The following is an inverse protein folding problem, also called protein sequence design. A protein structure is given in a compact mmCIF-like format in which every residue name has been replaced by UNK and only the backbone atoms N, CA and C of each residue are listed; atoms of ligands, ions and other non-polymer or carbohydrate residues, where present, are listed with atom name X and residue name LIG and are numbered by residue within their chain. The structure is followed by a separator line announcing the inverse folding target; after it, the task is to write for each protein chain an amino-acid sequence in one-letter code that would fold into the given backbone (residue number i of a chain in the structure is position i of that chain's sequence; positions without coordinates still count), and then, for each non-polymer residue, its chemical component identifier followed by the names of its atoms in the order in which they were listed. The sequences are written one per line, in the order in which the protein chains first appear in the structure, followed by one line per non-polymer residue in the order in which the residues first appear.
data_IF_178967678098
#
_entry.id   IF_178967678098
#
_cell.length_a   1.000
_cell.length_b   1.000
_cell.length_c   1.000
_cell.angle_alpha   90.00
_cell.angle_beta   90.00
_cell.angle_gamma   90.00
#
_symmetry.space_group_name_H-M   'P 1'
#
loop_
_entity.id
_entity.type
_entity.pdbx_description
1 polymer ?
#
# COMPACT_ATOMS: atom_id res chain seq x y z
N UNK A 1 3.87 -25.15 -5.32
CA UNK A 1 3.76 -23.40 -5.22
C UNK A 1 4.23 -22.93 -3.70
N UNK A 2 5.19 -22.30 -3.65
CA UNK A 2 5.92 -21.78 -2.23
C UNK A 2 4.56 -20.84 -2.34
N UNK A 3 4.45 -20.96 -0.63
CA UNK A 3 3.26 -19.59 -0.53
C UNK A 3 3.43 -18.30 -0.42
N UNK A 4 2.92 -17.65 -1.10
CA UNK A 4 3.34 -15.98 -1.50
C UNK A 4 3.50 -15.43 -0.43
N UNK A 5 4.41 -15.15 0.57
CA UNK A 5 4.89 -14.70 1.87
C UNK A 5 3.98 -13.26 1.35
N UNK A 6 2.68 -12.96 2.20
CA UNK A 6 1.94 -11.79 2.10
C UNK A 6 2.44 -11.06 3.16
N UNK A 7 3.84 -10.26 2.65
CA UNK A 7 4.48 -9.53 3.58
C UNK A 7 3.23 -8.11 3.70
N UNK A 8 3.45 -8.13 4.86
CA UNK A 8 2.38 -6.90 5.32
C UNK A 8 3.22 -6.07 6.16
N UNK A 9 3.11 -4.28 5.51
CA UNK A 9 3.80 -3.48 6.67
C UNK A 9 2.76 -2.25 6.67
N UNK A 10 3.72 -1.63 8.16
CA UNK A 10 2.45 -0.72 8.97
C UNK A 10 3.36 0.89 7.79
N UNK A 11 2.53 2.02 7.88
CA UNK A 11 2.37 3.26 8.03
C UNK A 11 3.17 3.82 7.30
N UNK A 12 4.51 3.74 8.00
CA UNK A 12 5.42 4.39 7.62
C UNK A 12 6.40 3.59 6.65
N UNK A 13 6.34 2.27 6.52
CA UNK A 13 6.97 1.85 5.49
C UNK A 13 6.43 1.79 4.09
N UNK A 14 4.84 1.76 4.55
CA UNK A 14 4.29 1.78 3.10
C UNK A 14 4.21 3.10 2.60
N UNK A 15 4.53 4.27 3.28
CA UNK A 15 4.88 5.73 3.10
C UNK A 15 6.48 5.67 2.03
N UNK A 16 7.23 5.01 2.38
CA UNK A 16 8.57 5.18 2.27
C UNK A 16 9.01 4.44 1.23
N UNK A 17 7.98 3.19 0.92
CA UNK A 17 7.81 2.58 -0.43
C UNK A 17 7.42 2.79 -1.24
N UNK A 18 6.45 4.21 -1.62
CA UNK A 18 5.40 4.89 -1.86
C UNK A 18 6.37 6.28 -2.55
N UNK A 19 7.60 6.61 -1.24
CA UNK A 19 8.37 7.54 -1.66
C UNK A 19 7.54 8.86 -1.17
N UNK A 20 6.51 8.97 0.01
CA UNK A 20 6.03 9.85 0.07
C UNK A 20 5.94 10.45 1.68
N UNK A 21 6.08 11.28 2.62
CA UNK A 21 6.20 11.57 3.78
C UNK A 21 4.77 10.39 4.55
N UNK A 22 5.24 10.14 6.09
CA UNK A 22 3.75 9.23 6.49
C UNK A 22 2.55 10.23 6.61
N UNK A 23 3.20 11.87 6.80
CA UNK A 23 1.74 11.89 6.78
C UNK A 23 1.04 12.64 5.31
N UNK A 24 1.67 12.68 4.57
CA UNK A 24 0.79 12.60 2.96
C UNK A 24 0.51 11.40 2.64
N UNK A 25 0.74 10.36 3.00
CA UNK A 25 0.74 9.04 2.90
C UNK A 25 -0.77 8.80 4.06
N UNK A 26 -0.71 8.93 4.92
CA UNK A 26 -2.28 9.01 5.92
C UNK A 26 -3.12 9.85 5.65
N UNK A 27 -3.06 11.00 5.44
CA UNK A 27 -3.87 11.76 4.81
C UNK A 27 -4.83 11.93 3.64
N UNK A 28 -3.96 11.57 2.58
CA UNK A 28 -4.27 11.59 1.50
C UNK A 28 -4.24 10.06 0.41
N UNK A 29 -3.16 9.80 0.71
CA UNK A 29 -2.48 8.33 -0.69
C UNK A 29 -3.78 7.60 0.02
N UNK A 30 -3.19 6.73 1.24
CA UNK A 30 -4.01 5.57 2.17
C UNK A 30 -6.11 5.74 1.23
N UNK A 31 -6.37 7.03 1.75
CA UNK A 31 -7.59 7.40 1.60
C UNK A 31 -8.18 7.95 0.10
N UNK A 32 -7.52 8.16 -1.17
CA UNK A 32 -7.60 8.05 -2.45
C UNK A 32 -8.68 6.61 -2.99
N UNK A 33 -9.27 6.98 -3.78
CA UNK A 33 -9.93 5.88 -4.21
C UNK A 33 -9.41 4.83 -4.96
N UNK A 34 -8.61 5.45 -5.35
CA UNK A 34 -7.52 4.41 -6.17
C UNK A 34 -7.00 3.53 -5.70
N UNK A 35 -6.59 3.83 -4.49
CA UNK A 35 -5.60 3.10 -3.13
C UNK A 35 -6.73 1.99 -2.43
N UNK A 36 -8.12 2.56 -2.56
CA UNK A 36 -9.02 1.44 -1.37
C UNK A 36 -9.48 0.22 -2.88
N UNK A 37 -9.69 0.96 -3.75
CA UNK A 37 -9.94 0.40 -5.40
C UNK A 37 -9.39 -1.08 -5.17
N UNK A 38 -7.99 -0.62 -5.04
CA UNK A 38 -7.01 -2.02 -4.90
C UNK A 38 -6.84 -3.02 -3.80
N UNK A 39 -7.62 -2.54 -2.86
CA UNK A 39 -7.77 -3.08 -1.51
C UNK A 39 -6.29 -3.33 -0.92
N UNK A 40 -5.31 -2.59 -1.02
CA UNK A 40 -4.19 -2.02 -0.26
C UNK A 40 -3.83 -2.12 0.73
N UNK A 41 -4.86 -1.75 1.55
CA UNK A 41 -5.24 -1.93 3.44
C UNK A 41 -5.94 -3.04 3.78
N UNK A 42 -5.17 -4.27 3.99
CA UNK A 42 -5.74 -5.54 4.22
C UNK A 42 -6.33 -5.38 6.14
N UNK A 43 -5.77 -4.58 6.61
CA UNK A 43 -6.17 -4.51 7.80
C UNK A 43 -6.11 -3.02 7.88
N UNK A 44 -6.95 -2.05 9.50
CA UNK A 44 -6.50 -1.26 10.08
C UNK A 44 -4.68 -0.77 10.16
N UNK A 45 -4.26 -0.03 9.55
CA UNK A 45 -2.42 0.27 9.48
C UNK A 45 -1.89 -1.01 8.90
N UNK A 46 -2.52 -1.70 7.84
CA UNK A 46 -1.67 -3.11 7.35
C UNK A 46 -1.63 -2.72 6.18
N UNK A 47 -0.66 -3.20 5.61
CA UNK A 47 -0.91 -2.38 3.92
C UNK A 47 -0.13 -4.05 2.98
N UNK A 48 -0.37 -4.55 1.82
CA UNK A 48 0.02 -5.60 0.83
C UNK A 48 1.26 -4.91 0.33
N UNK A 49 2.53 -5.25 0.79
CA UNK A 49 3.91 -4.71 0.21
C UNK A 49 3.70 -4.98 -1.44
N UNK A 50 2.68 -6.06 -2.17
CA UNK A 50 2.38 -6.63 -3.41
C UNK A 50 2.10 -5.72 -4.11
N UNK A 51 0.80 -5.15 -3.46
CA UNK A 51 -0.54 -4.31 -4.39
C UNK A 51 0.47 -2.39 -3.93
N UNK A 52 1.05 -2.40 -2.88
CA UNK A 52 2.18 -1.48 -2.78
C UNK A 52 2.59 -1.08 -3.93
N UNK A 53 3.72 -1.95 -3.99
CA UNK A 53 4.47 -2.11 -5.16
C UNK A 53 3.99 -1.83 -6.54
N UNK A 54 2.92 -2.38 -6.87
CA UNK A 54 1.76 -2.16 -8.11
C UNK A 54 1.29 -0.87 -8.05
N UNK A 55 0.46 -0.34 -7.07
CA UNK A 55 0.59 0.91 -6.93
C UNK A 55 1.17 1.88 -7.53
N UNK A 56 2.32 2.01 -6.67
CA UNK A 56 3.71 2.61 -7.48
C UNK A 56 4.22 2.90 -8.40
N UNK A 57 4.07 1.66 -9.32
CA UNK A 57 4.08 1.16 -10.63
C UNK A 57 3.06 1.75 -11.74
N UNK A 58 1.92 2.00 -11.25
CA UNK A 58 1.08 2.06 -12.52
C UNK A 58 -0.06 1.30 -12.57
N UNK A 59 0.15 -0.30 -11.83
CA UNK A 59 -0.58 -1.74 -12.55
C UNK A 59 -1.73 -1.33 -11.72
N UNK A 60 -2.84 -0.96 -12.24
CA UNK A 60 -3.91 -1.28 -11.79
C UNK A 60 -4.71 -1.80 -12.85
N UNK A 61 -5.44 -3.44 -12.64
CA UNK A 61 -5.77 -3.71 -13.65
C UNK A 61 -6.93 -4.43 -13.38
#
# INVERSE_FOLDING_TARGET
MPAELWLWVGVKEAAAMLNYSESRFNEVIRYSQRFKDMAIEQKPGQFSVDLLRRFGRGEYR
#
